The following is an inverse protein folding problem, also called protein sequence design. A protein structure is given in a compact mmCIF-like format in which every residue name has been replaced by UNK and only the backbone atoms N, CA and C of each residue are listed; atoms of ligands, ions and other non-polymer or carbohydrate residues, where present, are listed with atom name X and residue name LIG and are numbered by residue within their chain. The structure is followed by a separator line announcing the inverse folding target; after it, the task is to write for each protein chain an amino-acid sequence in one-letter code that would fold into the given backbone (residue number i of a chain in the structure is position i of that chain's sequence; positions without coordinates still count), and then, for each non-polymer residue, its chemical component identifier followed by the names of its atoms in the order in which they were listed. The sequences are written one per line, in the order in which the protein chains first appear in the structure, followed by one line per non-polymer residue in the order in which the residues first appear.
data_IF_177901451203
#
_entry.id   IF_177901451203
#
_cell.length_a   1.000
_cell.length_b   1.000
_cell.length_c   1.000
_cell.angle_alpha   90.00
_cell.angle_beta   90.00
_cell.angle_gamma   90.00
#
_symmetry.space_group_name_H-M   'P 1'
#
loop_
_entity.id
_entity.type
_entity.pdbx_description
1 polymer ?
#
# COMPACT_ATOMS: atom_id res chain seq x y z
N UNK A 1 -0.66 -21.51 -0.62
CA UNK A 1 0.60 -21.15 -0.60
C UNK A 1 1.54 -20.99 1.20
N UNK A 2 1.95 -21.68 1.60
CA UNK A 2 2.67 -21.40 2.66
C UNK A 2 3.50 -20.61 2.66
N UNK A 3 3.63 -19.16 3.18
CA UNK A 3 4.52 -18.13 3.07
C UNK A 3 5.02 -18.64 4.50
N UNK A 4 6.72 -18.12 4.78
CA UNK A 4 7.29 -17.78 5.74
C UNK A 4 7.80 -17.14 5.73
N UNK A 5 7.81 -15.97 5.90
CA UNK A 5 8.16 -14.32 6.55
C UNK A 5 9.42 -14.81 7.62
N UNK A 6 10.88 -14.00 7.42
CA UNK A 6 12.53 -14.08 8.12
C UNK A 6 12.26 -12.63 9.19
N UNK A 7 10.70 -13.12 9.88
CA UNK A 7 11.07 -11.73 11.33
C UNK A 7 12.37 -11.96 11.99
N UNK A 8 13.26 -12.78 12.13
CA UNK A 8 14.57 -12.87 12.75
C UNK A 8 15.52 -12.19 11.99
N UNK A 9 15.63 -11.95 10.94
CA UNK A 9 16.07 -11.50 9.83
C UNK A 9 15.77 -9.69 9.92
N UNK A 10 14.70 -9.48 10.08
CA UNK A 10 14.06 -7.89 10.28
C UNK A 10 14.27 -7.57 11.46
N UNK A 11 14.34 -8.24 12.86
CA UNK A 11 14.66 -8.17 14.11
C UNK A 11 15.73 -7.92 14.01
N UNK A 12 16.63 -8.64 13.58
CA UNK A 12 18.53 -8.65 13.62
C UNK A 12 18.82 -7.03 13.10
N UNK A 13 17.93 -6.56 11.92
CA UNK A 13 18.14 -5.56 11.20
C UNK A 13 18.35 -3.97 12.28
N UNK A 14 16.84 -4.54 12.96
CA UNK A 14 16.71 -3.76 14.04
C UNK A 14 17.92 -2.95 14.94
N UNK A 15 18.63 -4.48 15.69
CA UNK A 15 19.26 -4.43 16.75
C UNK A 15 20.72 -3.61 16.45
N UNK A 16 21.33 -4.39 15.16
CA UNK A 16 21.93 -3.44 14.52
C UNK A 16 21.93 -2.19 14.06
N UNK A 17 21.00 -1.80 14.19
CA UNK A 17 20.72 0.03 13.72
C UNK A 17 20.11 0.85 15.16
N UNK A 18 20.16 -0.23 16.05
CA UNK A 18 20.16 0.12 17.87
C UNK A 18 21.06 0.47 18.35
N UNK A 19 22.14 -0.15 17.87
CA UNK A 19 23.85 -0.42 18.87
C UNK A 19 24.20 0.87 17.98
N UNK A 20 24.04 1.39 16.62
CA UNK A 20 24.52 2.04 15.78
C UNK A 20 24.00 3.64 16.32
N UNK A 21 23.23 3.62 16.57
CA UNK A 21 22.19 4.44 17.31
C UNK A 21 22.53 4.96 18.92
N UNK A 22 22.88 3.95 19.37
CA UNK A 22 23.18 3.91 20.97
C UNK A 22 21.82 3.89 22.19
N UNK A 23 21.25 2.89 21.31
CA UNK A 23 19.32 3.47 22.07
C UNK A 23 19.10 1.56 22.28
N UNK A 24 18.21 1.76 23.32
CA UNK A 24 17.88 0.17 24.01
C UNK A 24 16.79 0.00 23.42
N UNK A 25 15.90 0.36 22.86
CA UNK A 25 15.03 -0.19 22.05
C UNK A 25 14.37 0.47 21.15
N UNK A 26 13.33 -0.19 20.20
CA UNK A 26 12.62 0.46 19.30
C UNK A 26 11.06 0.29 19.33
N UNK A 27 10.41 1.48 19.87
CA UNK A 27 8.70 1.04 19.75
C UNK A 27 8.17 1.47 18.48
N UNK A 28 7.62 0.42 18.00
CA UNK A 28 7.00 0.51 17.16
C UNK A 28 5.26 0.55 17.10
N UNK A 29 4.30 1.58 16.70
CA UNK A 29 2.93 1.54 16.37
C UNK A 29 2.48 1.73 15.53
N UNK A 30 3.08 2.25 14.15
CA UNK A 30 2.54 1.96 13.08
C UNK A 30 1.82 0.87 12.58
N UNK A 31 0.50 0.81 12.08
CA UNK A 31 -0.07 -0.84 12.19
C UNK A 31 0.62 -1.43 10.72
N UNK A 32 1.05 -0.53 9.66
CA UNK A 32 2.00 -1.79 8.52
C UNK A 32 3.33 -1.79 9.68
N UNK A 33 4.21 -1.16 10.00
CA UNK A 33 5.67 -1.76 10.81
C UNK A 33 5.52 -2.76 12.01
N UNK A 34 4.15 -3.01 12.73
CA UNK A 34 3.84 -3.89 13.51
C UNK A 34 3.69 -5.19 12.77
N UNK A 35 2.77 -5.14 12.05
CA UNK A 35 2.58 -6.22 11.03
C UNK A 35 3.98 -6.51 10.02
N UNK A 36 4.77 -5.79 10.06
CA UNK A 36 6.37 -6.42 9.19
C UNK A 36 6.94 -6.99 9.87
N UNK A 37 6.95 -6.62 11.50
CA UNK A 37 7.49 -7.46 12.21
C UNK A 37 7.45 -8.47 12.89
N UNK A 38 5.74 -9.15 13.03
CA UNK A 38 5.13 -9.67 13.93
C UNK A 38 3.97 -10.59 13.07
N UNK A 39 3.41 -9.82 11.89
CA UNK A 39 2.43 -10.69 11.47
C UNK A 39 1.77 -10.18 10.09
N UNK A 40 2.86 -10.40 9.26
CA UNK A 40 2.65 -9.60 8.14
C UNK A 40 1.38 -10.53 6.92
N UNK A 41 1.23 -11.84 7.18
CA UNK A 41 -0.03 -12.18 6.53
C UNK A 41 -1.23 -11.46 7.01
N UNK A 42 -1.25 -10.90 7.81
CA UNK A 42 -2.86 -10.25 8.30
C UNK A 42 -2.82 -8.79 8.01
N UNK A 43 -3.85 -8.83 6.62
CA UNK A 43 -4.28 -7.58 5.71
C UNK A 43 -4.94 -6.48 6.77
N UNK A 44 -6.12 -6.81 7.86
CA UNK A 44 -6.49 -5.96 8.03
C UNK A 44 -6.69 -6.34 9.58
N UNK A 45 -7.72 -5.48 10.78
CA UNK A 45 -7.74 -6.00 12.09
C UNK A 45 -6.49 -6.66 12.90
N UNK A 46 -5.61 -5.25 13.34
CA UNK A 46 -4.26 -5.37 13.90
C UNK A 46 -4.35 -6.25 15.20
N UNK A 47 -3.84 -7.27 15.23
CA UNK A 47 -3.81 -7.94 16.26
C UNK A 47 -2.98 -7.97 17.55
N UNK A 48 -1.81 -6.77 17.07
CA UNK A 48 -0.50 -6.23 18.22
C UNK A 48 -1.25 -4.65 18.00
N UNK A 49 -0.77 -3.96 18.90
CA UNK A 49 -0.98 -2.20 19.24
C UNK A 49 0.66 -1.81 19.12
N UNK A 50 1.45 -3.04 19.54
CA UNK A 50 2.73 -2.60 19.55
C UNK A 50 3.71 -3.92 19.33
N UNK A 51 5.30 -3.26 19.03
CA UNK A 51 5.99 -4.23 18.50
C UNK A 51 7.04 -3.43 19.33
N UNK A 52 7.96 -4.04 20.10
CA UNK A 52 9.13 -3.41 20.84
C UNK A 52 10.44 -4.49 20.78
N UNK A 53 11.17 -3.67 19.84
CA UNK A 53 12.48 -4.61 19.24
C UNK A 53 13.44 -4.15 20.70
N UNK A 54 13.96 -4.46 21.21
CA UNK A 54 15.16 -4.37 22.13
C UNK A 54 16.52 -4.70 21.88
N UNK A 55 17.46 -3.75 22.02
CA UNK A 55 19.21 -4.13 21.74
C UNK A 55 19.54 -5.55 22.04
N UNK A 56 19.29 -5.80 23.06
CA UNK A 56 19.40 -6.91 23.30
C UNK A 56 18.31 -8.06 24.03
N UNK A 57 18.19 -8.74 24.00
CA UNK A 57 17.09 -9.90 24.67
C UNK A 57 15.79 -9.93 23.41
N UNK A 58 14.65 -10.86 23.81
CA UNK A 58 13.41 -10.72 22.74
C UNK A 58 12.46 -10.03 22.73
N UNK A 59 11.95 -9.85 21.19
CA UNK A 59 11.03 -8.52 21.01
C UNK A 59 9.60 -9.29 22.14
N UNK A 60 9.03 -7.37 22.01
CA UNK A 60 7.60 -7.87 23.40
C UNK A 60 6.80 -7.26 22.27
N UNK A 61 5.79 -7.68 22.33
CA UNK A 61 4.17 -7.56 21.71
C UNK A 61 3.28 -6.90 22.79
N UNK A 62 2.51 -5.81 22.71
CA UNK A 62 1.25 -5.79 23.10
C UNK A 62 -0.01 -5.65 22.99
N UNK A 63 -0.91 -6.33 23.47
CA UNK A 63 -2.42 -6.64 22.32
C UNK A 63 -3.47 -5.92 23.49
N UNK A 64 -4.65 -6.04 23.16
CA UNK A 64 -6.25 -6.09 23.85
C UNK A 64 -6.01 -7.71 24.41
N UNK A 65 -7.08 -7.43 25.88
CA UNK A 65 -7.74 -8.32 26.01
C UNK A 65 -8.21 -9.26 24.89
N UNK A 66 -8.91 -8.44 23.72
CA UNK A 66 -9.76 -8.93 22.94
C UNK A 66 -9.14 -10.11 21.76
N UNK A 67 -7.85 -9.39 21.33
CA UNK A 67 -7.06 -10.05 20.36
C UNK A 67 -6.17 -11.07 21.14
N UNK A 68 -5.93 -11.52 22.79
CA UNK A 68 -5.01 -12.45 23.15
C UNK A 68 -4.68 -13.22 22.38
N UNK A 69 -5.75 -14.16 22.14
CA UNK A 69 -5.75 -15.85 21.61
C UNK A 69 -5.38 -15.36 20.36
N UNK A 70 -6.21 -14.84 19.48
CA UNK A 70 -5.51 -14.84 18.12
C UNK A 70 -3.97 -14.05 18.00
N UNK A 71 -3.42 -13.22 19.04
CA UNK A 71 -2.31 -12.40 18.55
C UNK A 71 -1.05 -13.49 19.21
N UNK A 72 -1.51 -14.70 20.36
CA UNK A 72 -0.77 -15.66 20.43
C UNK A 72 -0.77 -16.91 19.65
N UNK A 73 -1.48 -17.20 19.04
CA UNK A 73 -1.62 -18.41 17.98
C UNK A 73 -0.97 -17.85 16.22
N UNK A 74 -0.72 -16.31 16.50
CA UNK A 74 -0.34 -16.03 14.55
C UNK A 74 0.50 -14.88 14.79
N UNK A 75 0.94 -14.34 15.99
CA UNK A 75 1.93 -13.43 16.46
C UNK A 75 3.20 -14.25 16.22
N UNK A 76 4.34 -13.67 15.31
CA UNK A 76 5.75 -14.69 15.33
C UNK A 76 6.61 -13.82 16.58
N UNK A 77 5.97 -12.79 17.37
CA UNK A 77 6.74 -12.55 19.05
C UNK A 77 6.28 -13.76 19.83
N UNK A 78 6.98 -14.49 20.62
CA UNK A 78 6.46 -14.62 21.76
C UNK A 78 5.99 -13.99 23.38
N UNK A 79 7.03 -13.16 23.07
CA UNK A 79 6.44 -12.34 24.29
C UNK A 79 5.25 -11.33 24.73
N UNK A 80 4.05 -11.80 24.57
CA UNK A 80 3.03 -10.82 24.72
C UNK A 80 2.21 -10.83 26.23
N UNK A 81 2.17 -9.15 26.43
CA UNK A 81 1.44 -8.60 26.98
C UNK A 81 0.27 -8.01 26.87
N UNK A 82 -0.48 -8.44 27.79
CA UNK A 82 -2.07 -8.09 27.51
C UNK A 82 -2.14 -6.77 28.07
N UNK A 83 -3.29 -5.78 27.77
CA UNK A 83 -4.26 -4.69 28.78
C UNK A 83 -5.38 -4.82 28.29
N UNK A 84 -6.37 -4.11 29.15
CA UNK A 84 -7.95 -4.73 28.66
C UNK A 84 -8.63 -3.16 29.58
N UNK A 85 -9.13 -2.54 29.03
CA UNK A 85 -9.98 -1.41 29.26
C UNK A 85 -11.27 -1.70 30.38
N UNK A 86 -11.14 -3.11 30.30
CA UNK A 86 -12.53 -4.10 31.47
C UNK A 86 -11.76 -4.34 32.49
N UNK A 87 -12.35 -3.69 33.86
CA UNK A 87 -11.76 -3.87 35.35
C UNK A 87 -11.72 -5.13 35.50
N UNK A 88 -13.02 -6.05 35.32
CA UNK A 88 -13.25 -7.44 35.92
C UNK A 88 -12.65 -8.46 35.48
N UNK A 89 -11.84 -7.90 34.33
CA UNK A 89 -10.96 -8.74 33.51
C UNK A 89 -9.48 -8.90 34.13
N UNK A 90 -9.17 -9.56 35.18
CA UNK A 90 -7.90 -9.59 35.62
C UNK A 90 -7.06 -8.60 35.59
N UNK A 91 -5.79 -9.07 36.43
CA UNK A 91 -4.63 -7.93 36.38
C UNK A 91 -4.12 -7.41 35.72
N UNK A 92 -4.44 -6.87 34.26
CA UNK A 92 -3.62 -5.95 33.28
C UNK A 92 -3.90 -5.10 33.26
N UNK A 93 -3.20 -4.22 33.02
CA UNK A 93 -3.20 -2.42 32.61
C UNK A 93 -4.45 -2.29 31.94
N UNK A 94 -4.86 -1.06 32.22
CA UNK A 94 -6.31 -0.52 32.08
C UNK A 94 -6.10 -0.07 29.99
N UNK A 95 -4.71 0.16 29.65
CA UNK A 95 -4.97 0.71 28.28
C UNK A 95 -3.33 0.06 27.51
N UNK A 96 -3.38 0.48 26.53
CA UNK A 96 -1.90 -0.05 25.57
C UNK A 96 -0.58 1.10 26.64
N UNK A 97 -1.08 2.48 26.37
CA UNK A 97 -0.02 3.29 27.29
C UNK A 97 0.00 3.35 28.32
N UNK A 98 -0.74 2.57 29.20
CA UNK A 98 -0.12 2.05 30.42
C UNK A 98 1.00 1.09 30.44
N UNK A 99 0.42 0.39 29.50
CA UNK A 99 1.49 -1.05 29.48
C UNK A 99 2.41 -0.85 28.77
N UNK A 100 2.62 -0.14 27.89
CA UNK A 100 3.87 0.18 27.32
C UNK A 100 4.46 0.88 28.00
N UNK A 101 4.02 1.77 29.50
CA UNK A 101 5.02 2.61 29.99
C UNK A 101 5.85 1.75 31.30
N UNK A 102 4.92 0.48 31.31
CA UNK A 102 5.30 -0.25 32.84
C UNK A 102 6.43 -1.11 31.87
N UNK A 103 6.33 -1.77 30.54
CA UNK A 103 7.23 -2.26 30.70
C UNK A 103 8.85 -1.99 29.95
N UNK A 104 8.70 -0.01 29.69
CA UNK A 104 9.39 0.99 29.47
C UNK A 104 10.40 0.90 30.59
N UNK A 105 10.06 0.83 32.05
CA UNK A 105 10.12 0.69 33.37
C UNK A 105 11.07 -0.65 33.63
N UNK A 106 10.10 -1.68 33.39
CA UNK A 106 10.29 -3.01 34.11
C UNK A 106 11.73 -3.55 33.24
N UNK A 107 12.05 -3.35 31.88
CA UNK A 107 12.57 -3.25 31.11
C UNK A 107 14.37 -2.52 31.30
N UNK A 108 13.89 -1.02 32.02
CA UNK A 108 14.91 0.10 32.56
C UNK A 108 15.30 0.64 31.19
N UNK A 109 14.14 0.65 29.58
CA UNK A 109 14.55 1.55 28.80
C UNK A 109 15.26 2.69 28.93
N UNK A 110 15.93 3.42 28.60
CA UNK A 110 16.25 4.75 28.90
C UNK A 110 16.29 5.92 27.42
N UNK A 111 16.77 5.33 26.24
CA UNK A 111 17.05 5.64 25.06
C UNK A 111 16.12 5.01 23.83
N UNK A 112 14.90 5.37 23.81
CA UNK A 112 14.15 4.77 22.78
C UNK A 112 14.14 5.56 21.10
N UNK A 113 13.73 4.70 20.37
CA UNK A 113 13.64 5.12 19.02
C UNK A 113 11.90 4.72 19.10
N UNK A 114 11.10 5.51 18.00
CA UNK A 114 9.61 4.96 17.68
C UNK A 114 9.08 5.69 16.41
N UNK A 115 9.06 4.61 15.65
CA UNK A 115 8.04 5.01 14.27
C UNK A 115 6.79 5.95 14.60
N UNK A 116 6.55 6.49 15.36
CA UNK A 116 5.91 7.56 15.51
C UNK A 116 5.53 8.37 17.29
N UNK A 117 4.77 9.55 17.34
CA UNK A 117 4.80 10.07 19.01
C UNK A 117 4.43 9.35 19.40
N UNK A 118 4.73 9.21 21.17
CA UNK A 118 4.29 7.97 21.80
C UNK A 118 3.85 8.84 23.08
N UNK A 119 2.44 9.28 23.32
CA UNK A 119 2.10 9.65 24.39
C UNK A 119 2.78 9.24 25.97
N UNK A 120 2.99 10.47 26.58
CA UNK A 120 4.30 10.02 27.93
C UNK A 120 5.46 9.33 27.91
N UNK A 121 5.72 8.91 26.68
CA UNK A 121 7.09 8.20 26.53
C UNK A 121 8.20 9.16 25.53
N UNK A 122 9.02 9.68 26.44
CA UNK A 122 10.32 10.26 25.44
C UNK A 122 11.16 9.27 24.86
N UNK A 123 11.00 8.89 23.24
CA UNK A 123 11.60 8.51 22.06
C UNK A 123 11.44 9.57 20.73
N UNK A 124 12.84 9.19 20.41
CA UNK A 124 13.12 10.05 19.51
C UNK A 124 12.26 8.83 17.95
N UNK A 125 11.78 10.10 17.27
CA UNK A 125 10.62 9.46 16.09
C UNK A 125 12.00 9.47 14.67
N UNK A 126 11.65 7.86 14.55
CA UNK A 126 12.86 7.08 12.93
C UNK A 126 12.04 6.85 12.20
N UNK A 127 12.39 7.06 10.78
CA UNK A 127 11.58 6.12 9.41
C UNK A 127 12.52 4.73 9.47
N UNK A 128 13.41 4.02 10.29
CA UNK A 128 14.24 3.07 10.04
C UNK A 128 13.44 1.92 9.26
N UNK A 129 11.70 1.72 9.99
CA UNK A 129 11.47 0.66 9.59
C UNK A 129 10.58 0.49 8.28
N UNK A 130 10.39 2.02 8.37
CA UNK A 130 9.98 2.47 7.09
C UNK A 130 10.41 2.32 5.48
N UNK A 131 11.87 2.95 6.10
CA UNK A 131 12.88 2.40 4.62
C UNK A 131 13.46 0.91 4.58
N UNK A 132 13.37 0.16 5.78
CA UNK A 132 13.36 -1.44 5.48
C UNK A 132 12.14 -1.95 5.10
N UNK A 133 11.14 -1.81 5.00
CA UNK A 133 9.62 -2.15 3.92
C UNK A 133 9.61 -1.60 2.33
N UNK A 134 10.11 -0.43 2.24
CA UNK A 134 10.72 -0.33 1.22
C UNK A 134 11.19 -1.11 -0.10
N UNK A 135 12.42 -1.86 0.30
CA UNK A 135 12.98 -3.09 -0.30
C UNK A 135 12.14 -4.41 -0.25
N UNK A 136 11.44 -4.94 -0.80
CA UNK A 136 10.59 -6.38 -0.54
C UNK A 136 11.58 -7.24 -0.98
N UNK A 137 11.26 -8.55 -0.01
CA UNK A 137 12.40 -9.86 0.43
C UNK A 137 11.34 -10.73 -1.21
N UNK A 138 12.23 -12.04 -1.07
CA UNK A 138 11.36 -13.01 -1.95
C UNK A 138 10.13 -12.89 -1.35
N UNK A 139 9.93 -13.77 -0.05
CA UNK A 139 8.99 -14.03 0.03
C UNK A 139 7.79 -12.74 0.10
N UNK A 140 8.34 -11.61 0.53
CA UNK A 140 7.61 -10.34 0.14
C UNK A 140 6.75 -10.40 -1.52
N UNK A 141 7.66 -10.65 -2.45
CA UNK A 141 7.59 -10.07 -3.70
C UNK A 141 6.86 -11.22 -4.38
N UNK A 142 7.05 -12.75 -3.68
CA UNK A 142 5.92 -13.82 -3.90
C UNK A 142 4.74 -13.45 -3.77
N UNK A 143 4.66 -12.62 -2.64
CA UNK A 143 2.79 -12.33 -2.05
C UNK A 143 2.30 -11.43 -3.21
N UNK A 144 2.91 -10.37 -3.23
CA UNK A 144 2.75 -9.25 -4.46
C UNK A 144 2.57 -9.77 -5.50
N UNK A 145 3.04 -10.52 -6.48
CA UNK A 145 2.91 -11.09 -7.46
C UNK A 145 1.99 -11.82 -7.43
N UNK A 146 1.13 -12.71 -6.81
CA UNK A 146 0.35 -13.13 -6.76
C UNK A 146 -1.18 -12.16 -6.52
N UNK A 147 -0.86 -11.11 -5.36
CA UNK A 147 -1.99 -10.23 -5.36
C UNK A 147 -2.17 -9.45 -6.56
N UNK A 148 -1.25 -9.21 -7.68
CA UNK A 148 -1.14 -8.40 -9.23
C UNK A 148 -1.60 -9.52 -9.96
N UNK A 149 -1.38 -10.67 -9.99
CA UNK A 149 -2.08 -12.06 -10.64
C UNK A 149 -3.90 -11.67 -10.51
N UNK A 150 -4.03 -11.78 -9.35
CA UNK A 150 -5.34 -11.58 -9.05
C UNK A 150 -5.81 -10.42 -9.56
N UNK A 151 -5.49 -8.81 -9.36
CA UNK A 151 -5.83 -7.68 -10.25
C UNK A 151 -5.77 -8.03 -11.57
N UNK A 152 -4.83 -8.15 -11.94
CA UNK A 152 -4.95 -8.54 -13.61
C UNK A 152 -6.33 -9.40 -14.03
N UNK A 153 -6.74 -10.28 -13.42
CA UNK A 153 -8.18 -10.67 -13.53
C UNK A 153 -8.91 -10.56 -13.10
N UNK A 154 -9.20 -9.39 -12.38
CA UNK A 154 -10.08 -8.83 -11.95
C UNK A 154 -10.12 -7.63 -13.64
N UNK A 155 -8.94 -7.33 -14.21
CA UNK A 155 -9.18 -6.00 -15.12
C UNK A 155 -9.79 -6.95 -15.97
N UNK A 156 -9.25 -8.02 -16.34
CA UNK A 156 -9.84 -8.94 -17.71
C UNK A 156 -11.23 -9.21 -17.44
N UNK A 157 -11.85 -9.42 -16.12
CA UNK A 157 -13.56 -9.58 -16.13
C UNK A 157 -14.47 -8.27 -16.62
N UNK A 158 -13.53 -7.12 -15.89
CA UNK A 158 -14.04 -5.83 -16.05
C UNK A 158 -14.19 -5.33 -17.59
N UNK A 159 -13.19 -5.70 -18.59
CA UNK A 159 -13.68 -6.18 -19.98
C UNK A 159 -14.58 -6.80 -20.66
N UNK A 160 -14.67 -8.02 -19.97
CA UNK A 160 -15.26 -8.96 -20.96
C UNK A 160 -16.41 -9.47 -19.87
N UNK A 161 -17.16 -9.32 -19.01
CA UNK A 161 -18.33 -9.75 -18.28
C UNK A 161 -19.24 -8.95 -17.31
N UNK A 162 -17.90 -7.51 -17.15
CA UNK A 162 -18.75 -6.69 -15.93
C UNK A 162 -19.83 -5.54 -16.75
N UNK A 163 -18.26 -4.73 -17.22
CA UNK A 163 -18.72 -3.56 -18.00
C UNK A 163 -19.44 -3.49 -18.99
N UNK A 164 -20.59 -2.78 -18.94
CA UNK A 164 -22.01 -2.79 -19.81
C UNK A 164 -22.90 -1.45 -19.77
N UNK A 165 -23.40 -0.80 -20.75
CA UNK A 165 -23.98 0.10 -20.29
C UNK A 165 -25.31 -0.13 -19.29
N UNK A 166 -26.08 0.65 -18.47
CA UNK A 166 -26.96 0.67 -18.10
C UNK A 166 -26.67 0.17 -16.83
N UNK A 167 -25.23 -0.65 -16.22
CA UNK A 167 -25.01 -0.87 -15.00
C UNK A 167 -24.44 0.07 -14.41
N UNK A 168 -24.79 0.41 -13.13
CA UNK A 168 -24.15 1.22 -12.22
C UNK A 168 -22.58 1.35 -11.75
N UNK A 169 -21.99 2.26 -11.07
CA UNK A 169 -20.70 1.88 -10.21
C UNK A 169 -20.80 1.59 -9.63
N UNK A 170 -21.60 1.77 -8.49
CA UNK A 170 -21.62 0.35 -7.10
C UNK A 170 -22.02 -0.47 -7.58
N UNK A 171 -22.17 -1.15 -8.77
CA UNK A 171 -22.79 -2.84 -9.37
C UNK A 171 -21.24 -2.79 -9.85
N UNK A 172 -21.39 -2.32 -10.37
CA UNK A 172 -19.19 -3.04 -11.09
C UNK A 172 -18.95 -2.92 -10.09
N UNK A 173 -18.67 -2.14 -8.79
CA UNK A 173 -17.49 -2.15 -8.12
C UNK A 173 -17.79 -3.64 -6.74
N UNK A 174 -19.39 -3.52 -6.70
CA UNK A 174 -19.81 -5.26 -5.90
C UNK A 174 -19.51 -6.50 -7.06
N UNK A 175 -19.78 -6.12 -7.95
CA UNK A 175 -19.54 -7.72 -9.03
C UNK A 175 -17.86 -7.79 -8.46
N UNK A 176 -17.03 -6.81 -9.16
CA UNK A 176 -15.61 -6.82 -9.08
C UNK A 176 -15.19 -7.48 -7.82
N UNK A 177 -15.43 -6.58 -6.48
CA UNK A 177 -14.88 -7.16 -5.48
C UNK A 177 -15.23 -8.80 -5.55
N UNK A 178 -16.67 -8.96 -5.24
CA UNK A 178 -16.97 -10.41 -5.26
C UNK A 178 -16.21 -11.72 -6.22
N UNK A 179 -15.40 -11.00 -6.98
CA UNK A 179 -15.31 -12.37 -8.61
C UNK A 179 -14.07 -12.55 -7.58
N UNK A 180 -13.28 -10.90 -7.02
CA UNK A 180 -11.82 -10.98 -6.98
C UNK A 180 -11.80 -11.93 -5.69
N UNK A 181 -12.60 -11.88 -4.47
CA UNK A 181 -12.91 -12.58 -3.17
C UNK A 181 -13.18 -14.04 -3.13
N UNK A 182 -13.71 -14.37 -3.90
CA UNK A 182 -13.95 -15.97 -4.52
C UNK A 182 -13.37 -16.46 -5.64
N UNK A 183 -11.98 -15.56 -6.22
CA UNK A 183 -11.26 -15.64 -6.96
C UNK A 183 -9.65 -16.36 -5.88
N UNK A 184 -9.76 -15.81 -4.73
CA UNK A 184 -8.45 -16.22 -3.69
C UNK A 184 -8.13 -15.08 -2.86
N UNK A 185 -8.53 -13.73 -3.77
CA UNK A 185 -8.09 -12.52 -3.08
C UNK A 185 -8.75 -12.33 -1.43
N UNK A 186 -7.38 -12.22 -0.36
CA UNK A 186 -7.59 -12.31 1.14
C UNK A 186 -8.68 -11.37 1.37
N UNK A 187 -8.26 -10.33 0.91
CA UNK A 187 -9.14 -8.98 0.95
C UNK A 187 -9.00 -7.74 -0.38
N UNK A 188 -9.62 -7.12 -0.30
CA UNK A 188 -9.78 -5.86 -1.55
C UNK A 188 -8.72 -5.17 -0.83
N UNK A 189 -7.69 -4.15 -1.49
CA UNK A 189 -6.71 -3.07 -1.08
C UNK A 189 -6.91 -1.91 -0.25
N UNK A 190 -8.04 -1.40 -1.19
CA UNK A 190 -8.77 -0.23 -0.48
C UNK A 190 -10.77 -0.32 -1.31
N UNK A 191 -11.38 0.61 -1.13
CA UNK A 191 -12.84 0.71 -1.67
C UNK A 191 -12.52 0.59 -3.20
N UNK A 192 -12.75 -0.17 -3.75
CA UNK A 192 -12.93 -0.44 -5.42
C UNK A 192 -13.25 1.12 -5.86
N UNK A 193 -12.60 1.78 -6.53
CA UNK A 193 -13.57 2.90 -7.23
C UNK A 193 -13.75 2.64 -8.80
N UNK A 194 -14.75 2.71 -8.74
CA UNK A 194 -15.58 2.43 -10.66
C UNK A 194 -16.19 4.33 -10.95
N UNK A 195 -15.39 4.96 -11.83
CA UNK A 195 -15.63 6.51 -11.58
C UNK A 195 -16.23 6.24 -13.77
N UNK A 196 -17.22 6.94 -13.99
CA UNK A 196 -17.92 6.85 -15.19
C UNK A 196 -18.05 8.11 -15.62
N UNK A 197 -17.92 8.50 -16.66
CA UNK A 197 -18.09 9.99 -17.13
C UNK A 197 -17.31 11.55 -16.58
N UNK A 198 -18.48 12.03 -16.31
CA UNK A 198 -18.12 13.33 -15.93
C UNK A 198 -17.63 12.58 -14.26
N UNK A 199 -18.13 11.50 -13.30
CA UNK A 199 -17.27 10.86 -12.08
C UNK A 199 -15.70 11.21 -12.38
N UNK A 200 -15.35 10.37 -13.44
CA UNK A 200 -14.48 10.31 -13.81
C UNK A 200 -13.16 11.07 -13.80
N UNK A 201 -13.58 12.48 -13.59
CA UNK A 201 -12.83 13.51 -13.66
C UNK A 201 -12.48 13.55 -12.29
N UNK A 202 -12.95 13.10 -11.18
CA UNK A 202 -12.29 13.06 -9.59
C UNK A 202 -11.56 11.90 -9.52
N UNK A 203 -10.30 12.10 -9.11
CA UNK A 203 -8.78 11.14 -8.58
C UNK A 203 -9.54 10.32 -7.75
N UNK A 204 -10.37 10.67 -6.66
CA UNK A 204 -10.59 9.78 -5.78
C UNK A 204 -11.97 10.09 -5.86
N UNK A 205 -13.28 8.81 -6.29
CA UNK A 205 -14.62 9.04 -6.40
C UNK A 205 -15.39 7.62 -5.91
N UNK A 206 -16.04 8.40 -5.14
CA UNK A 206 -16.86 7.17 -4.22
C UNK A 206 -18.18 6.29 -5.27
N UNK A 207 -18.21 5.54 -5.70
CA UNK A 207 -18.90 4.93 -6.40
C UNK A 207 -20.42 4.83 -5.87
N UNK A 208 -21.35 5.82 -7.17
CA UNK A 208 -23.14 6.40 -7.17
C UNK A 208 -23.99 5.15 -7.79
N UNK A 209 -25.00 5.78 -7.68
CA UNK A 209 -26.37 4.93 -8.58
C UNK A 209 -25.78 5.28 -10.73
N UNK A 210 -24.85 6.28 -10.29
CA UNK A 210 -24.93 6.64 -11.52
C UNK A 210 -24.32 5.36 -12.91
N UNK A 211 -25.42 5.31 -13.65
CA UNK A 211 -25.20 4.53 -15.06
C UNK A 211 -24.32 4.80 -16.24
N UNK A 212 -23.54 3.69 -16.48
CA UNK A 212 -22.47 3.59 -17.73
C UNK A 212 -23.45 4.32 -18.64
N UNK A 213 -22.95 4.88 -19.71
CA UNK A 213 -23.71 5.17 -20.64
C UNK A 213 -22.42 5.23 -22.02
N UNK A 214 -23.11 5.09 -23.31
CA UNK A 214 -22.03 5.28 -24.60
C UNK A 214 -21.54 6.79 -24.43
N UNK A 215 -20.04 6.51 -24.90
CA UNK A 215 -19.02 7.35 -25.00
C UNK A 215 -18.42 8.58 -23.27
N UNK A 216 -18.62 7.12 -22.06
CA UNK A 216 -18.22 7.74 -21.16
C UNK A 216 -16.52 6.83 -21.04
N UNK A 217 -16.11 7.71 -20.60
CA UNK A 217 -14.90 6.94 -20.05
C UNK A 217 -14.69 6.56 -18.59
N UNK A 218 -14.35 4.85 -18.12
CA UNK A 218 -14.69 4.31 -17.05
C UNK A 218 -13.56 4.25 -16.54
N UNK A 219 -13.12 4.78 -15.28
CA UNK A 219 -11.80 4.57 -14.28
C UNK A 219 -12.28 3.53 -13.74
N UNK A 220 -11.87 2.02 -13.53
CA UNK A 220 -11.92 1.30 -12.75
C UNK A 220 -10.51 1.19 -11.94
N UNK A 221 -10.11 1.54 -10.74
CA UNK A 221 -9.18 1.45 -9.95
C UNK A 221 -9.19 0.80 -8.79
N UNK A 222 -8.52 -0.74 -8.24
CA UNK A 222 -8.91 -1.71 -7.51
C UNK A 222 -7.24 -2.43 -6.63
N UNK A 223 -7.37 -3.22 -5.80
CA UNK A 223 -6.53 -3.97 -5.92
C UNK A 223 -6.88 -5.00 -4.80
N UNK A 224 -6.07 -6.05 -4.61
CA UNK A 224 -6.26 -7.38 -3.92
C UNK A 224 -5.42 -7.33 -2.84
N UNK A 225 -5.26 -8.30 -2.02
CA UNK A 225 -4.43 -8.36 -0.46
C UNK A 225 -4.58 -10.08 -0.67
N UNK A 226 -3.23 -10.88 -0.59
CA UNK A 226 -2.49 -11.98 -0.59
C UNK A 226 -1.26 -12.39 0.18
N UNK A 227 -1.75 -13.05 1.49
CA UNK A 227 -0.91 -13.19 2.39
C UNK A 227 -0.48 -11.74 3.28
N UNK A 228 -1.26 -10.91 2.91
CA UNK A 228 -0.91 -9.47 4.39
C UNK A 228 -0.09 -8.40 2.90
N UNK A 229 0.09 -8.71 1.88
CA UNK A 229 0.68 -8.06 0.44
C UNK A 229 -0.30 -7.52 -0.77
N UNK A 230 -0.34 -6.33 -0.53
CA UNK A 230 -1.43 -5.52 -1.87
C UNK A 230 -0.94 -5.97 -3.19
N UNK A 231 -1.64 -5.21 -4.18
CA UNK A 231 -1.47 -4.89 -5.59
C UNK A 231 -2.27 -3.51 -5.80
N UNK A 232 -2.37 -2.62 -6.78
CA UNK A 232 -2.70 -1.60 -6.84
C UNK A 232 -2.80 -1.50 -8.70
N UNK A 233 -3.84 -1.14 -9.21
CA UNK A 233 -3.99 -1.02 -10.59
C UNK A 233 -5.59 -0.53 -10.70
N UNK A 234 -5.09 0.47 -12.08
CA UNK A 234 -6.35 1.31 -12.92
C UNK A 234 -6.26 1.44 -13.90
N UNK A 235 -7.24 0.88 -14.51
CA UNK A 235 -7.54 0.81 -15.86
C UNK A 235 -8.67 1.45 -16.24
N UNK A 236 -8.53 2.32 -17.60
CA UNK A 236 -9.44 3.64 -17.79
C UNK A 236 -10.42 2.42 -18.98
N UNK A 237 -11.76 2.44 -19.72
CA UNK A 237 -12.05 2.07 -20.52
C UNK A 237 -12.87 3.20 -21.04
N UNK A 238 -12.99 3.12 -22.16
CA UNK A 238 -13.63 4.19 -23.35
C UNK A 238 -14.84 3.23 -24.14
N UNK A 239 -16.05 3.37 -23.55
CA UNK A 239 -17.70 2.92 -24.24
C UNK A 239 -17.98 3.56 -25.16
N UNK A 240 -18.13 3.06 -26.48
CA UNK A 240 -18.78 3.37 -27.48
C UNK A 240 -17.53 4.29 -28.42
N UNK A 241 -18.17 5.31 -29.41
CA UNK A 241 -16.60 5.86 -29.75
C UNK A 241 -15.48 6.58 -29.02
N UNK A 242 -14.37 5.81 -29.62
CA UNK A 242 -12.60 6.06 -28.98
C UNK A 242 -12.48 7.67 -29.31
N UNK A 243 -13.05 8.23 -30.51
CA UNK A 243 -12.50 9.62 -31.19
C UNK A 243 -12.06 10.48 -30.29
N UNK A 244 -13.13 10.63 -28.88
CA UNK A 244 -12.97 12.04 -27.90
C UNK A 244 -12.00 11.83 -27.20
N UNK A 245 -11.75 10.53 -26.53
CA UNK A 245 -11.10 10.58 -25.84
C UNK A 245 -9.27 9.83 -26.08
N UNK A 246 -9.47 9.53 -27.31
CA UNK A 246 -7.60 8.48 -27.99
C UNK A 246 -6.59 9.48 -27.71
N UNK A 247 -6.66 11.62 -27.72
CA UNK A 247 -5.50 11.99 -27.29
C UNK A 247 -5.36 12.10 -26.30
N UNK A 248 -6.13 12.23 -25.16
CA UNK A 248 -6.04 11.98 -23.65
C UNK A 248 -5.34 10.58 -22.68
N UNK A 249 -6.18 9.94 -23.37
CA UNK A 249 -5.66 8.35 -23.51
C UNK A 249 -4.32 8.30 -23.65
N UNK A 250 -3.76 8.42 -24.93
CA UNK A 250 -2.47 8.28 -25.38
C UNK A 250 -1.08 9.42 -24.89
N UNK A 251 -2.18 10.45 -24.01
CA UNK A 251 -0.91 11.02 -23.48
C UNK A 251 -0.68 10.29 -21.88
N UNK A 252 -1.98 9.98 -21.74
CA UNK A 252 -1.61 9.47 -20.11
C UNK A 252 -0.85 7.91 -20.40
N UNK A 253 -0.83 7.55 -21.12
CA UNK A 253 -0.32 6.39 -21.74
C UNK A 253 1.12 6.24 -22.06
N UNK A 254 1.31 7.27 -22.82
CA UNK A 254 2.92 7.44 -23.51
C UNK A 254 3.55 8.00 -21.83
N UNK A 255 2.73 9.17 -20.80
CA UNK A 255 3.61 9.18 -19.36
C UNK A 255 4.06 8.44 -18.83
N UNK A 256 2.96 7.37 -19.05
CA UNK A 256 3.20 6.45 -17.84
C UNK A 256 4.73 5.44 -18.31
N UNK A 257 4.56 5.09 -20.04
CA UNK A 257 5.34 4.29 -20.48
C UNK A 257 6.85 4.94 -19.93
N UNK A 258 6.73 6.48 -20.23
CA UNK A 258 8.12 7.73 -19.93
C UNK A 258 8.80 7.24 -18.56
N UNK A 259 7.69 6.90 -17.74
CA UNK A 259 7.88 7.06 -16.20
C UNK A 259 7.93 5.65 -15.70
N UNK A 260 7.93 4.46 -16.21
CA UNK A 260 8.13 3.31 -16.52
C UNK A 260 9.78 3.30 -16.66
N UNK A 261 10.30 3.38 -18.03
CA UNK A 261 11.49 3.70 -18.40
C UNK A 261 12.33 4.22 -17.69
N UNK A 262 11.58 5.34 -17.38
CA UNK A 262 13.11 6.27 -16.42
C UNK A 262 13.41 5.54 -14.46
N UNK A 263 12.49 4.52 -14.50
CA UNK A 263 12.57 3.89 -13.17
C UNK A 263 13.38 3.16 -12.90
N UNK A 264 14.49 3.03 -13.02
CA UNK A 264 15.55 2.37 -13.01
C UNK A 264 16.34 2.47 -11.84
N UNK A 265 17.61 1.67 -11.10
CA UNK A 265 18.40 1.40 -10.08
C UNK A 265 18.87 3.02 -10.02
N UNK A 266 19.55 3.82 -8.99
CA UNK A 266 19.92 5.24 -9.12
C UNK A 266 19.08 6.36 -9.36
N UNK A 267 17.79 5.84 -10.21
CA UNK A 267 17.13 7.17 -10.48
C UNK A 267 16.79 7.43 -9.24
N UNK A 268 16.20 9.09 -9.58
CA UNK A 268 15.41 9.77 -8.03
C UNK A 268 14.22 9.67 -8.54
N UNK A 269 13.35 9.63 -7.12
CA UNK A 269 12.22 9.64 -7.40
C UNK A 269 11.43 10.81 -7.75
N UNK A 270 11.31 12.37 -8.00
CA UNK A 270 11.26 12.99 -8.68
C UNK A 270 11.67 12.68 -10.22
N UNK A 271 12.74 12.60 -10.75
CA UNK A 271 13.25 12.60 -11.86
C UNK A 271 12.19 11.43 -13.10
N UNK A 272 11.13 10.84 -12.13
CA UNK A 272 9.94 9.57 -12.47
C UNK A 272 8.94 10.00 -12.62
N UNK A 273 8.81 10.83 -11.83
CA UNK A 273 7.56 12.15 -12.14
C UNK A 273 7.92 13.04 -12.71
N UNK A 274 8.74 13.34 -12.91
CA UNK A 274 8.82 14.65 -13.95
C UNK A 274 8.73 14.24 -15.28
N UNK A 275 9.58 12.53 -15.64
CA UNK A 275 8.91 12.14 -17.10
C UNK A 275 7.44 12.23 -17.26
N UNK A 276 7.22 11.76 -16.49
CA UNK A 276 5.56 11.32 -16.55
C UNK A 276 4.54 12.78 -17.06
N UNK A 277 4.74 13.41 -15.92
CA UNK A 277 4.33 14.79 -15.99
C UNK A 277 4.84 16.49 -17.00
N UNK A 278 5.84 16.15 -17.52
CA UNK A 278 6.94 16.56 -18.37
C UNK A 278 6.07 16.18 -20.07
N UNK A 279 5.71 14.96 -20.00
CA UNK A 279 4.87 14.73 -21.10
C UNK A 279 3.33 15.30 -20.96
N UNK A 280 2.71 14.84 -20.11
CA UNK A 280 1.13 15.71 -20.06
C UNK A 280 1.13 17.08 -20.05
N UNK A 281 2.27 17.83 -19.85
CA UNK A 281 2.98 19.44 -20.24
C UNK A 281 2.64 19.62 -21.29
N UNK A 282 3.75 18.73 -22.00
CA UNK A 282 3.88 19.26 -23.92
C UNK A 282 2.64 18.85 -24.10
N UNK A 283 2.02 17.42 -23.91
CA UNK A 283 0.55 17.50 -24.69
C UNK A 283 -0.46 18.41 -23.94
N UNK A 284 -0.48 19.23 -23.84
CA UNK A 284 -1.33 20.93 -23.20
C UNK A 284 -2.13 20.62 -22.20
N UNK A 285 -2.10 19.43 -21.37
CA UNK A 285 -2.90 18.89 -19.94
C UNK A 285 -2.30 19.30 -18.43
N UNK A 286 -1.17 19.72 -18.57
CA UNK A 286 -0.34 20.47 -17.54
C UNK A 286 -1.08 20.44 -16.33
N UNK A 287 -2.08 21.53 -16.23
CA UNK A 287 -3.03 21.75 -15.06
C UNK A 287 -4.08 20.76 -14.98
N UNK A 288 -4.05 19.48 -15.62
CA UNK A 288 -5.04 18.24 -15.26
C UNK A 288 -4.66 17.24 -14.90
N UNK A 289 -3.07 17.05 -14.42
CA UNK A 289 -2.41 16.69 -14.19
C UNK A 289 -2.08 16.88 -12.22
N UNK A 290 -2.96 16.31 -11.36
CA UNK A 290 -3.00 17.45 -9.97
C UNK A 290 -2.58 16.34 -8.95
N UNK A 291 -2.05 15.16 -9.06
CA UNK A 291 -1.45 13.95 -8.08
C UNK A 291 -0.13 13.64 -8.36
N UNK A 292 0.49 12.94 -7.26
CA UNK A 292 1.47 12.30 -7.04
C UNK A 292 1.78 11.09 -8.75
N UNK A 293 2.80 10.84 -9.29
CA UNK A 293 2.95 9.87 -10.45
C UNK A 293 3.12 8.30 -9.45
N UNK A 294 3.14 8.53 -8.51
CA UNK A 294 2.98 6.96 -7.71
C UNK A 294 3.09 7.16 -6.21
N UNK A 295 2.87 6.05 -5.34
CA UNK A 295 4.05 5.47 -4.05
C UNK A 295 4.23 4.44 -4.35
N UNK A 296 4.39 3.89 -2.85
CA UNK A 296 5.06 2.73 -2.54
C UNK A 296 3.69 2.02 -2.09
N UNK A 297 4.18 0.89 -2.11
CA UNK A 297 2.63 -0.21 -1.46
C UNK A 297 3.94 -1.69 -1.30
N UNK A 298 2.89 -2.17 -0.69
CA UNK A 298 3.59 -3.40 0.22
C UNK A 298 2.10 -4.23 1.40
N UNK A 299 2.52 -4.13 2.43
CA UNK A 299 1.57 -4.41 3.59
C UNK A 299 1.16 -3.10 3.72
N UNK A 300 0.70 -2.09 3.43
CA UNK A 300 -0.04 -0.95 3.35
C UNK A 300 0.12 -0.80 2.02
N UNK A 301 -1.44 0.31 1.10
CA UNK A 301 -1.65 0.44 -0.14
C UNK A 301 -0.91 1.47 -0.30
N UNK A 302 -0.90 1.97 0.28
CA UNK A 302 0.45 3.59 0.58
C UNK A 302 1.26 3.52 1.60
N UNK A 303 2.59 3.34 0.96
CA UNK A 303 3.50 3.65 1.71
C UNK A 303 5.04 4.25 0.93
N UNK A 304 6.01 4.22 1.84
CA UNK A 304 7.24 4.85 0.63
C UNK A 304 7.79 3.97 -0.06
N UNK A 305 8.17 4.77 -1.16
CA UNK A 305 8.44 6.37 -1.25
C UNK A 305 7.28 6.54 -2.14
N UNK A 306 7.49 7.98 -2.09
CA UNK A 306 6.53 9.06 -3.19
C UNK A 306 7.43 9.10 -4.07
N UNK A 307 6.62 9.23 -5.20
CA UNK A 307 7.26 9.31 -6.94
C UNK A 307 6.40 10.26 -7.13
N UNK A 308 7.05 11.89 -6.50
CA UNK A 308 6.18 13.07 -6.84
C UNK A 308 7.59 14.26 -7.18
N UNK A 309 7.48 15.64 -7.55
CA UNK A 309 7.79 16.33 -7.60
C UNK A 309 8.81 16.93 -6.27
N UNK A 310 7.94 16.25 -4.92
CA UNK A 310 8.84 16.97 -4.21
C UNK A 310 9.86 15.77 -3.38
N UNK A 311 9.23 14.26 -4.29
CA UNK A 311 9.90 12.99 -3.95
C UNK A 311 11.14 12.60 -3.22
N UNK A 312 11.76 12.52 -2.22
CA UNK A 312 13.22 12.35 -1.69
C UNK A 312 13.66 10.67 -1.97
N UNK A 313 15.07 10.53 -2.46
CA UNK A 313 15.61 9.03 -2.48
C UNK A 313 15.59 8.83 -3.94
N UNK A 314 16.11 7.74 -4.05
CA UNK A 314 16.76 6.88 -5.02
C UNK A 314 16.14 5.92 -5.55
N UNK A 315 16.03 5.08 -6.74
CA UNK A 315 15.48 3.68 -7.00
C UNK A 315 15.94 2.69 -6.27
N UNK A 316 16.36 2.20 -5.45
CA UNK A 316 17.13 0.76 -5.17
C UNK A 316 16.39 -0.76 -5.62
N UNK A 317 17.35 -1.62 -5.79
CA UNK A 317 16.28 -2.81 -6.24
C UNK A 317 15.71 -3.25 -5.01
N UNK A 318 14.37 -4.26 -6.13
CA UNK A 318 13.51 -5.12 -4.69
C UNK A 318 12.53 -4.11 -4.52
N UNK A 319 12.48 -2.35 -4.87
CA UNK A 319 11.69 -2.13 -4.52
C UNK A 319 10.35 -1.69 -5.49
N UNK A 320 9.24 -1.76 -4.74
CA UNK A 320 7.78 -1.67 -5.69
C UNK A 320 6.93 -0.27 -5.21
N UNK A 321 6.67 0.29 -6.40
CA UNK A 321 5.71 1.30 -6.14
C UNK A 321 4.99 1.86 -7.43
N UNK A 322 3.48 2.48 -7.46
CA UNK A 322 2.75 2.52 -8.44
C UNK A 322 3.88 3.24 -9.52
N UNK A 323 2.98 3.22 -10.45
CA UNK A 323 3.18 4.34 -11.56
C UNK A 323 2.06 4.81 -12.37
N UNK A 324 0.72 5.71 -12.39
CA UNK A 324 -0.56 6.35 -12.27
C UNK A 324 -0.55 7.36 -12.53
N UNK A 325 0.05 7.95 -13.81
CA UNK A 325 -0.72 9.41 -14.16
C UNK A 325 -1.76 9.09 -14.53
N UNK A 326 -2.26 10.44 -14.68
CA UNK A 326 -3.68 10.50 -15.09
C UNK A 326 -4.12 12.39 -15.04
N UNK A 327 -5.03 12.41 -16.46
CA UNK A 327 -5.47 13.49 -16.89
C UNK A 327 -7.41 13.41 -16.30
N UNK A 328 -7.38 14.42 -15.99
CA UNK A 328 -8.92 14.80 -15.25
C UNK A 328 -9.30 16.30 -15.63
N UNK A 329 -10.29 16.13 -16.72
CA UNK A 329 -11.29 17.30 -17.27
C UNK A 329 -12.18 17.87 -16.46
N UNK A 330 -12.40 18.74 -15.68
CA UNK A 330 -13.87 18.73 -14.90
C UNK A 330 -14.97 18.83 -15.60
N UNK A 331 -16.03 17.88 -15.46
CA UNK A 331 -17.48 18.03 -15.64
C UNK A 331 -17.19 17.25 -17.28
N UNK A 332 -16.22 16.55 -17.46
CA UNK A 332 -16.22 15.78 -18.78
C UNK A 332 -16.00 14.45 -18.88
N UNK A 333 -14.60 14.29 -17.92
CA UNK A 333 -13.97 13.07 -17.35
C UNK A 333 -12.90 12.78 -17.22
N UNK A 334 -12.42 11.62 -17.16
CA UNK A 334 -10.86 11.99 -17.14
C UNK A 334 -10.23 10.70 -17.43
N UNK A 335 -9.38 10.25 -17.55
CA UNK A 335 -8.15 8.87 -17.86
C UNK A 335 -6.64 8.44 -17.07
N UNK A 336 -6.97 7.49 -16.01
CA UNK A 336 -5.60 7.25 -15.46
C UNK A 336 -5.19 5.81 -15.68
N UNK A 337 -3.90 5.46 -15.71
CA UNK A 337 -3.59 4.08 -16.40
C UNK A 337 -2.35 3.38 -15.42
N UNK A 338 -2.66 2.80 -14.81
CA UNK A 338 -1.72 2.68 -13.18
C UNK A 338 -1.07 1.12 -13.31
N UNK A 339 0.01 1.06 -12.84
CA UNK A 339 0.60 -0.52 -12.85
C UNK A 339 1.57 -0.57 -11.19
N UNK A 340 1.68 -1.31 -10.69
CA UNK A 340 2.72 -1.99 -10.22
C UNK A 340 3.77 -1.94 -10.90
N UNK A 341 4.99 -1.83 -10.20
CA UNK A 341 5.89 -1.42 -11.36
C UNK A 341 7.33 -1.98 -9.72
N UNK A 342 8.01 -3.00 -10.27
CA UNK A 342 9.17 -3.48 -9.26
C UNK A 342 10.58 -2.81 -10.13
N UNK A 343 11.70 -2.41 -9.43
CA UNK A 343 13.02 -2.36 -9.85
C UNK A 343 13.41 -3.11 -9.55
N UNK A 344 14.12 -3.73 -10.44
CA UNK A 344 15.31 -4.89 -10.63
C UNK A 344 16.45 -4.36 -11.50
N UNK A 345 17.80 -5.14 -11.16
CA UNK A 345 18.85 -5.09 -11.62
C UNK A 345 19.21 -4.18 -13.20
N UNK A 346 17.78 -4.98 -14.17
CA UNK A 346 18.24 -4.92 -15.65
C UNK A 346 17.09 -3.71 -15.57
N UNK A 347 15.89 -3.16 -14.65
CA UNK A 347 15.13 -1.83 -15.00
C UNK A 347 14.09 -1.96 -14.18
N UNK A 348 12.83 -1.38 -14.90
CA UNK A 348 11.73 -1.66 -14.54
C UNK A 348 10.54 -2.65 -14.85
N UNK A 349 9.91 -4.15 -13.82
CA UNK A 349 8.95 -5.15 -14.12
C UNK A 349 7.95 -3.92 -13.85
N UNK A 350 6.73 -4.39 -14.37
CA UNK A 350 5.78 -3.88 -14.27
C UNK A 350 5.19 -5.92 -13.86
N UNK A 351 4.21 -5.65 -12.37
CA UNK A 351 3.65 -6.72 -11.53
C UNK A 351 2.74 -7.21 -11.94
N UNK A 352 2.06 -5.79 -12.45
CA UNK A 352 0.02 -5.91 -13.51
C UNK A 352 0.75 -5.67 -14.42
N UNK A 353 -0.04 -6.54 -15.26
CA UNK A 353 0.16 -6.32 -16.90
C UNK A 353 -0.94 -6.88 -17.62
N UNK A 354 -2.36 -6.70 -17.26
CA UNK A 354 -3.64 -6.73 -17.85
C UNK A 354 -3.35 -5.02 -18.75
N UNK A 355 -4.17 -5.84 -19.94
CA UNK A 355 -4.23 -5.20 -21.30
C UNK A 355 -4.59 -3.85 -20.84
N UNK A 356 -4.04 -2.47 -21.64
CA UNK A 356 -4.16 -0.98 -21.62
C UNK A 356 -4.85 -0.54 -22.74
#
# INVERSE_FOLDING_TARGET
MEVKFNYEKRWESIRKYLEKKECDAFVLKQEGNVRYLSCAHIPFFPILTYVVIPRKGEPVALTSSLEEFRAKEEAAVEEIKIFSPYPDIKNYEMNAQKAIDKLIKERKFKKLLSDSPLDGVKAATDDFVNNMRMKKDGEELKCMREAAKLADYGAECLEHEIMRCGVSEMRMAAELDYILRTKGAQAISFPTIIASGPNSAYSHHDNTDRKIRDGDTVICDFGTYVNGYCSDITRTFVLGGTEKWAEVYCAVLDAQKKAIEKARKGTEFKEIDAAARGHIRECGYGRNYVHSTGHGLGLDFHEAPTISPIGKGKCAESMVFTIEPGIYLPKKGGVRIEDDVLITDEGAECLTRAKK
#
